data_IF_257364951236
#
_entry.id   IF_257364951236
#
_cell.length_a   1.000
_cell.length_b   1.000
_cell.length_c   1.000
_cell.angle_alpha   90.00
_cell.angle_beta   90.00
_cell.angle_gamma   90.00
#
_symmetry.space_group_name_H-M   'P 1'
#
loop_
_entity.id
_entity.type
_entity.pdbx_description
1 polymer ?
#
# COMPACT_ATOMS: atom_id res chain seq x y z
N UNK A 1 -40.81 -69.17 -35.21
CA UNK A 1 -40.64 -68.47 -34.90
C UNK A 1 -40.54 -67.36 -33.47
N UNK A 2 -39.30 -67.06 -33.47
CA UNK A 2 -39.30 -66.57 -32.15
C UNK A 2 -39.24 -65.29 -32.01
N UNK A 3 -40.09 -64.16 -31.39
CA UNK A 3 -40.27 -62.87 -31.17
C UNK A 3 -38.78 -61.86 -30.51
N UNK A 4 -38.42 -61.37 -31.33
CA UNK A 4 -37.06 -60.43 -30.94
C UNK A 4 -37.54 -59.54 -29.69
N UNK A 5 -37.21 -59.22 -28.60
CA UNK A 5 -37.19 -58.09 -27.70
C UNK A 5 -36.61 -56.67 -28.13
N UNK A 6 -37.39 -55.37 -28.81
CA UNK A 6 -36.03 -54.71 -28.70
C UNK A 6 -36.47 -54.05 -27.03
N UNK A 7 -34.67 -53.97 -26.81
CA UNK A 7 -34.21 -53.14 -25.69
C UNK A 7 -34.48 -51.94 -25.57
N UNK A 8 -35.06 -50.99 -25.25
CA UNK A 8 -35.16 -49.43 -25.52
C UNK A 8 -34.28 -48.67 -24.22
N UNK A 9 -33.33 -48.57 -24.44
CA UNK A 9 -32.11 -47.83 -23.58
C UNK A 9 -32.46 -46.73 -23.68
N UNK A 10 -32.93 -46.08 -22.47
CA UNK A 10 -33.33 -44.81 -21.90
C UNK A 10 -31.93 -43.76 -22.48
N UNK A 11 -32.21 -43.03 -23.14
CA UNK A 11 -31.16 -41.90 -23.19
C UNK A 11 -31.09 -40.99 -22.39
N UNK A 12 -29.78 -41.01 -21.82
CA UNK A 12 -29.96 -39.84 -20.18
C UNK A 12 -29.33 -38.50 -20.65
N UNK A 13 -30.61 -37.45 -20.87
CA UNK A 13 -30.40 -36.02 -21.35
C UNK A 13 -29.19 -35.62 -19.78
N UNK A 14 -28.15 -35.82 -20.37
CA UNK A 14 -27.23 -34.87 -19.43
C UNK A 14 -27.49 -33.64 -19.88
N UNK A 15 -28.05 -32.72 -18.70
CA UNK A 15 -28.45 -31.65 -18.92
C UNK A 15 -26.85 -31.00 -17.89
N UNK A 16 -26.09 -30.68 -18.92
CA UNK A 16 -24.85 -29.80 -18.68
C UNK A 16 -25.43 -28.22 -18.20
N UNK A 17 -25.66 -28.23 -16.84
CA UNK A 17 -26.01 -26.71 -15.89
C UNK A 17 -24.59 -26.50 -16.39
N UNK A 18 -24.17 -25.50 -17.72
CA UNK A 18 -23.40 -24.65 -17.50
C UNK A 18 -23.45 -23.94 -16.02
N UNK A 19 -22.47 -24.10 -15.13
CA UNK A 19 -22.63 -23.58 -13.92
C UNK A 19 -21.57 -22.63 -13.92
N UNK A 20 -22.13 -21.33 -14.21
CA UNK A 20 -21.54 -20.25 -14.97
C UNK A 20 -21.26 -20.00 -12.90
N UNK A 21 -19.70 -20.21 -12.48
CA UNK A 21 -19.25 -20.00 -11.44
C UNK A 21 -19.51 -18.85 -10.99
N UNK A 22 -19.62 -18.37 -9.92
CA UNK A 22 -19.81 -17.20 -8.84
C UNK A 22 -18.53 -16.58 -9.29
N UNK A 23 -17.98 -15.27 -9.66
CA UNK A 23 -17.01 -15.28 -9.98
C UNK A 23 -16.14 -15.21 -8.46
N UNK A 24 -14.76 -16.33 -8.64
CA UNK A 24 -13.71 -16.23 -7.49
C UNK A 24 -13.55 -14.99 -6.55
N UNK A 25 -13.85 -15.39 -5.71
CA UNK A 25 -13.20 -14.47 -4.23
C UNK A 25 -12.30 -15.07 -3.72
N UNK A 26 -11.20 -14.47 -2.89
CA UNK A 26 -10.19 -14.81 -2.37
C UNK A 26 -10.28 -15.08 -1.00
N UNK A 27 -10.55 -16.75 -0.93
CA UNK A 27 -10.64 -16.70 0.22
C UNK A 27 -10.17 -16.30 2.12
N UNK A 28 -8.54 -15.72 1.27
CA UNK A 28 -7.71 -14.68 2.37
C UNK A 28 -8.24 -14.20 2.48
N UNK A 29 -8.54 -13.05 1.41
CA UNK A 29 -9.03 -11.49 1.38
C UNK A 29 -10.44 -11.55 2.16
N UNK A 30 -11.50 -12.41 1.93
CA UNK A 30 -12.70 -12.55 2.49
C UNK A 30 -12.40 -12.40 3.95
N UNK A 31 -11.59 -13.66 4.44
CA UNK A 31 -11.45 -13.64 5.85
C UNK A 31 -10.94 -12.78 6.27
N UNK A 32 -9.75 -12.11 6.00
CA UNK A 32 -8.62 -10.39 6.48
C UNK A 32 -10.13 -9.30 6.02
N UNK A 33 -10.94 -9.36 5.06
CA UNK A 33 -11.85 -7.98 5.46
C UNK A 33 -13.19 -8.23 6.55
N UNK A 34 -13.31 -9.76 7.03
CA UNK A 34 -14.19 -9.95 7.63
C UNK A 34 -13.34 -9.56 9.35
N UNK A 35 -12.39 -10.19 9.61
CA UNK A 35 -12.32 -9.57 10.68
C UNK A 35 -11.96 -8.44 10.74
N UNK A 36 -11.16 -7.56 10.11
CA UNK A 36 -11.06 -6.46 10.04
C UNK A 36 -11.43 -5.26 9.20
N UNK A 37 -12.52 -4.85 8.49
CA UNK A 37 -13.33 -4.27 7.63
C UNK A 37 -12.76 -2.84 6.85
N UNK A 38 -11.94 -2.63 8.39
CA UNK A 38 -10.99 -1.43 7.27
C UNK A 38 -10.03 -1.36 6.40
N UNK A 39 -9.32 -2.80 6.72
CA UNK A 39 -8.65 -3.03 5.42
C UNK A 39 -9.15 -2.88 3.92
N UNK A 40 -10.49 -2.84 3.77
CA UNK A 40 -10.83 -2.31 2.99
C UNK A 40 -10.30 -0.91 2.14
N UNK A 41 -9.96 -0.83 3.20
CA UNK A 41 -9.32 0.99 2.57
C UNK A 41 -8.03 0.84 1.45
N UNK A 42 -7.51 -0.40 1.69
CA UNK A 42 -6.09 -0.99 1.19
C UNK A 42 -5.34 -0.29 1.07
N UNK A 43 -4.77 0.40 0.33
CA UNK A 43 -3.04 1.47 0.13
C UNK A 43 -3.62 2.51 0.99
N UNK A 44 -4.77 3.15 1.57
CA UNK A 44 -4.74 3.97 2.03
C UNK A 44 -5.25 3.18 3.92
N UNK A 45 -4.64 2.47 4.07
CA UNK A 45 -4.49 1.99 5.46
C UNK A 45 -3.97 2.53 6.19
N UNK A 46 -3.78 2.64 7.50
CA UNK A 46 -2.63 3.82 8.04
C UNK A 46 -1.46 2.52 8.40
N UNK A 47 -0.46 3.04 8.55
CA UNK A 47 0.94 1.92 8.91
C UNK A 47 0.57 1.22 10.85
N UNK A 48 0.09 -0.06 9.92
CA UNK A 48 0.44 -0.98 11.52
C UNK A 48 1.87 -1.43 11.92
N UNK A 49 2.02 -0.96 12.80
CA UNK A 49 3.95 -1.95 13.73
C UNK A 49 3.43 -3.34 13.82
N UNK A 50 4.27 -3.89 13.09
CA UNK A 50 4.64 -5.35 13.86
C UNK A 50 5.77 -5.55 14.55
N UNK A 51 5.46 -6.80 15.37
CA UNK A 51 6.70 -6.75 16.37
C UNK A 51 7.67 -7.11 15.09
N UNK A 52 9.52 -6.55 15.92
CA UNK A 52 10.01 -6.84 15.13
C UNK A 52 11.32 -7.80 15.56
N UNK A 53 11.41 -8.65 14.70
CA UNK A 53 12.20 -9.77 14.97
C UNK A 53 13.93 -9.86 14.07
N UNK A 54 14.75 -9.38 15.29
CA UNK A 54 16.38 -8.99 14.33
C UNK A 54 17.46 -9.89 14.60
N UNK A 55 17.53 -10.75 13.49
CA UNK A 55 18.94 -11.82 13.31
C UNK A 55 19.98 -11.08 13.53
N UNK A 56 20.34 -11.34 14.63
CA UNK A 56 22.23 -10.86 14.71
C UNK A 56 22.89 -11.12 13.36
N UNK A 57 23.69 -9.75 13.12
CA UNK A 57 25.09 -9.78 12.16
C UNK A 57 25.75 -11.01 12.50
N UNK A 58 26.65 -11.51 11.55
CA UNK A 58 27.50 -12.26 11.56
C UNK A 58 29.25 -12.04 12.41
N UNK A 59 29.43 -12.54 12.81
CA UNK A 59 30.57 -12.52 13.70
C UNK A 59 32.00 -11.21 13.23
N UNK A 60 31.58 -10.23 13.69
CA UNK A 60 33.09 -9.19 13.22
C UNK A 60 32.42 -8.16 12.37
N UNK A 61 30.87 -8.58 12.02
CA UNK A 61 30.40 -7.39 11.06
C UNK A 61 29.39 -6.37 11.94
N UNK A 62 29.07 -4.84 11.49
CA UNK A 62 28.55 -4.05 12.49
C UNK A 62 27.78 -3.19 11.31
N UNK A 63 26.80 -2.62 11.58
CA UNK A 63 26.20 -1.42 10.83
C UNK A 63 26.59 -0.14 10.97
N UNK A 64 26.59 0.02 9.33
CA UNK A 64 27.50 1.35 9.50
C UNK A 64 26.71 2.65 8.53
N UNK A 65 25.84 1.96 7.88
CA UNK A 65 24.90 2.80 6.62
C UNK A 65 23.65 2.46 6.34
N UNK A 66 22.40 3.01 6.65
CA UNK A 66 21.46 2.67 5.98
C UNK A 66 20.78 3.88 4.30
N UNK A 67 20.04 2.98 3.69
CA UNK A 67 20.18 3.18 2.45
C UNK A 67 17.89 2.91 2.88
N UNK A 68 17.42 3.68 2.71
CA UNK A 68 15.72 3.83 3.02
C UNK A 68 15.34 4.18 1.88
N UNK A 69 13.73 4.16 1.36
CA UNK A 69 12.78 4.26 0.69
C UNK A 69 11.51 4.51 1.53
N UNK A 70 11.07 5.24 1.76
CA UNK A 70 9.49 5.54 2.54
C UNK A 70 8.92 6.41 1.52
N UNK A 71 7.27 5.68 1.66
CA UNK A 71 5.93 5.99 1.03
C UNK A 71 5.60 7.01 1.94
N UNK A 72 4.95 8.49 1.88
CA UNK A 72 4.21 9.61 2.64
C UNK A 72 3.80 8.16 3.56
N UNK A 73 3.28 9.17 4.89
CA UNK A 73 2.36 8.74 5.76
C UNK A 73 0.58 8.86 5.29
N UNK A 74 0.07 8.05 6.45
CA UNK A 74 -1.19 8.64 6.76
C UNK A 74 -2.11 10.10 5.72
N UNK A 75 -2.92 10.23 5.01
CA UNK A 75 -3.34 11.65 4.50
C UNK A 75 -4.78 11.91 4.45
N UNK A 76 -5.13 13.08 4.19
CA UNK A 76 -6.25 13.16 3.40
C UNK A 76 -6.77 12.79 1.86
N UNK A 77 -8.06 12.40 1.38
CA UNK A 77 -8.07 12.17 0.07
C UNK A 77 -8.03 13.29 -0.69
N UNK A 78 -8.68 13.10 -2.25
CA UNK A 78 -8.43 14.27 -3.14
C UNK A 78 -10.22 14.05 -3.10
N UNK A 79 -10.66 15.83 -3.10
CA UNK A 79 -11.85 15.92 -3.22
C UNK A 79 -12.55 16.17 -2.25
N UNK A 80 -13.57 17.04 -1.87
CA UNK A 80 -14.28 16.92 -0.45
C UNK A 80 -15.54 16.65 -0.84
N UNK A 81 -16.21 16.71 -2.10
CA UNK A 81 -17.50 16.72 -2.41
C UNK A 81 -18.21 15.73 -2.13
N UNK A 82 -17.79 14.43 -2.21
CA UNK A 82 -18.10 12.61 -1.61
C UNK A 82 -18.61 13.23 -0.05
N UNK A 83 -17.81 13.97 0.39
CA UNK A 83 -18.24 14.23 2.43
C UNK A 83 -19.13 14.90 2.30
N UNK A 84 -19.29 16.19 1.65
CA UNK A 84 -20.31 17.12 1.31
C UNK A 84 -21.45 16.59 0.59
N UNK A 85 -21.57 16.26 0.17
CA UNK A 85 -22.90 15.26 -0.12
C UNK A 85 -23.44 14.15 0.93
N UNK A 86 -22.62 13.43 1.35
CA UNK A 86 -23.23 12.19 2.26
C UNK A 86 -23.44 13.24 3.54
N UNK A 87 -22.95 14.51 4.33
CA UNK A 87 -23.62 15.25 5.26
C UNK A 87 -24.77 15.98 4.73
N UNK A 88 -24.89 16.37 3.45
CA UNK A 88 -26.70 17.14 3.16
C UNK A 88 -27.20 15.68 3.09
N UNK A 89 -27.27 14.77 2.55
CA UNK A 89 -27.94 13.47 2.49
C UNK A 89 -28.12 13.02 4.06
N UNK A 90 -27.55 12.89 4.59
CA UNK A 90 -27.97 12.49 6.15
C UNK A 90 -28.31 13.32 7.11
N UNK A 91 -28.42 14.96 7.30
CA UNK A 91 -28.99 16.03 7.45
C UNK A 91 -30.31 16.24 7.12
N UNK A 92 -30.56 15.36 5.51
CA UNK A 92 -32.28 15.61 5.09
C UNK A 92 -32.79 14.47 6.05
N UNK A 93 -32.51 12.88 5.97
CA UNK A 93 -32.67 12.03 6.89
C UNK A 93 -33.17 12.37 8.19
N UNK A 94 -32.19 13.16 8.96
CA UNK A 94 -32.35 13.61 10.40
C UNK A 94 -33.28 14.34 10.16
N UNK A 95 -33.64 15.38 9.65
CA UNK A 95 -34.85 16.28 9.57
C UNK A 95 -35.82 15.42 9.46
N UNK A 96 -36.04 14.64 8.57
CA UNK A 96 -37.04 14.13 8.76
C UNK A 96 -37.43 13.36 9.85
N UNK A 97 -36.75 12.89 10.70
CA UNK A 97 -36.56 11.90 11.77
C UNK A 97 -36.21 10.33 11.27
N UNK A 98 -35.68 9.73 10.25
CA UNK A 98 -35.73 8.71 9.92
C UNK A 98 -34.49 8.02 9.58
N UNK A 99 -33.21 8.44 10.48
CA UNK A 99 -32.00 7.89 10.16
C UNK A 99 -32.23 7.05 11.74
N UNK A 100 -30.89 6.05 11.29
CA UNK A 100 -31.46 4.84 12.17
C UNK A 100 -30.28 5.32 13.77
N UNK A 101 -29.95 5.16 14.98
CA UNK A 101 -28.79 5.26 15.40
C UNK A 101 -27.63 5.61 14.76
N UNK A 102 -27.35 4.61 13.93
CA UNK A 102 -26.22 4.13 13.01
C UNK A 102 -25.82 5.49 12.40
N UNK A 103 -27.27 5.59 11.59
CA UNK A 103 -27.51 7.13 10.30
C UNK A 103 -26.31 8.24 10.97
N UNK A 104 -27.00 8.53 12.74
CA UNK A 104 -26.82 9.32 13.39
C UNK A 104 -25.35 9.52 13.48
N UNK A 105 -24.68 8.50 13.94
CA UNK A 105 -23.16 8.03 14.50
C UNK A 105 -22.38 8.55 13.06
N UNK A 106 -23.02 8.05 11.75
CA UNK A 106 -22.19 8.54 10.20
C UNK A 106 -22.71 9.73 10.13
N UNK A 107 -23.30 10.51 10.73
CA UNK A 107 -23.27 11.85 10.42
C UNK A 107 -22.74 12.59 11.21
N UNK A 108 -21.99 12.06 11.89
CA UNK A 108 -21.21 12.51 13.55
C UNK A 108 -19.92 12.59 12.81
N UNK A 109 -19.23 11.17 12.21
CA UNK A 109 -18.29 10.55 11.74
C UNK A 109 -17.89 11.81 10.39
N UNK A 110 -19.01 11.41 9.73
CA UNK A 110 -18.95 12.38 8.39
C UNK A 110 -17.92 14.09 8.80
N UNK A 111 -19.16 14.65 9.47
CA UNK A 111 -18.53 15.77 9.54
C UNK A 111 -17.45 16.34 10.28
N UNK A 112 -16.71 15.15 11.33
CA UNK A 112 -15.59 15.29 11.38
C UNK A 112 -13.94 14.98 10.98
N UNK A 113 -14.72 14.02 9.40
CA UNK A 113 -13.98 13.83 8.61
C UNK A 113 -13.64 15.02 7.81
N UNK A 114 -15.05 15.81 7.46
CA UNK A 114 -15.02 17.13 6.66
C UNK A 114 -14.41 17.97 7.45
N UNK A 115 -14.45 18.13 8.51
CA UNK A 115 -13.68 19.48 9.52
C UNK A 115 -11.69 19.32 9.36
N UNK A 116 -11.85 17.95 9.77
CA UNK A 116 -10.27 17.54 9.42
C UNK A 116 -9.95 17.93 7.61
N UNK A 117 -10.44 17.63 7.06
CA UNK A 117 -10.15 17.56 5.50
C UNK A 117 -10.12 19.34 4.74
N UNK A 118 -10.67 19.95 5.67
CA UNK A 118 -11.18 21.27 5.03
C UNK A 118 -9.74 21.69 4.71
N UNK A 119 -9.40 22.18 3.53
CA UNK A 119 -8.03 22.92 2.60
C UNK A 119 -6.85 21.96 3.03
N UNK A 120 -7.41 20.46 2.86
CA UNK A 120 -6.14 19.64 3.13
C UNK A 120 -6.02 18.38 2.26
N UNK A 121 -6.48 18.88 0.88
CA UNK A 121 -6.42 18.18 0.07
C UNK A 121 -5.22 16.98 -0.40
N UNK A 122 -5.16 16.20 -0.20
CA UNK A 122 -3.94 14.95 -0.50
C UNK A 122 -3.10 15.53 0.62
N UNK A 123 -2.87 16.22 1.52
CA UNK A 123 -2.04 16.76 2.95
C UNK A 123 -2.00 15.76 4.17
N UNK A 124 -0.86 15.47 4.42
CA UNK A 124 -0.09 14.67 5.46
C UNK A 124 -1.02 14.85 6.94
N UNK A 125 -1.63 13.95 7.35
CA UNK A 125 -1.94 14.30 8.51
C UNK A 125 -1.31 13.74 9.85
N UNK A 126 -1.97 14.26 11.14
CA UNK A 126 -1.46 14.73 12.04
C UNK A 126 -1.05 13.12 12.53
N UNK A 127 -1.40 12.07 12.17
CA UNK A 127 -1.80 10.35 12.39
C UNK A 127 -0.03 9.78 10.97
N UNK A 128 -0.27 10.35 10.03
CA UNK A 128 0.93 10.20 9.13
C UNK A 128 2.25 10.94 9.65
N UNK A 129 2.53 12.45 10.35
CA UNK A 129 3.34 12.66 10.99
C UNK A 129 3.99 12.06 12.30
N UNK A 130 3.24 11.07 12.90
CA UNK A 130 3.12 10.21 14.24
C UNK A 130 3.72 8.80 13.77
N UNK A 131 3.53 8.27 12.55
CA UNK A 131 4.40 7.37 12.04
C UNK A 131 5.34 7.60 11.08
N UNK A 132 6.03 8.32 11.10
CA UNK A 132 7.23 8.58 10.15
C UNK A 132 7.76 9.13 11.60
N UNK A 133 7.59 9.34 12.70
CA UNK A 133 8.23 10.25 13.69
C UNK A 133 8.81 8.63 14.74
N UNK A 134 7.31 8.00 14.67
CA UNK A 134 8.05 6.55 14.80
C UNK A 134 8.60 5.46 14.95
N UNK A 135 8.82 6.00 13.13
CA UNK A 135 9.60 4.27 12.14
C UNK A 135 11.25 5.43 12.47
N UNK A 136 11.25 6.31 12.06
CA UNK A 136 12.86 6.71 12.43
C UNK A 136 13.19 6.93 14.04
N UNK A 137 12.32 6.55 14.73
CA UNK A 137 12.78 6.26 16.04
C UNK A 137 12.96 4.73 16.78
N UNK A 138 12.71 4.04 15.67
CA UNK A 138 12.54 2.64 15.64
C UNK A 138 13.81 2.45 15.21
N UNK A 139 14.08 2.64 14.27
CA UNK A 139 15.29 2.88 13.19
C UNK A 139 16.34 3.65 14.39
N UNK A 140 16.60 4.57 14.92
CA UNK A 140 18.06 4.86 15.57
C UNK A 140 17.45 4.06 16.70
N UNK A 141 16.88 3.30 17.49
CA UNK A 141 16.81 2.29 18.35
C UNK A 141 17.35 0.84 18.39
N UNK A 142 17.67 0.48 16.50
CA UNK A 142 17.29 -0.83 16.32
C UNK A 142 19.41 -0.61 15.75
N UNK A 143 19.31 0.69 15.41
CA UNK A 143 20.87 0.56 14.74
C UNK A 143 21.64 2.02 14.97
N UNK A 144 21.84 2.12 16.23
CA UNK A 144 22.26 2.91 16.90
C UNK A 144 23.78 3.79 16.20
N UNK A 145 24.78 2.23 16.30
CA UNK A 145 26.32 2.09 15.70
C UNK A 145 26.07 3.12 14.42
N UNK A 146 25.29 3.20 13.66
CA UNK A 146 25.30 4.19 12.19
C UNK A 146 25.09 5.15 12.43
N UNK A 147 24.21 5.70 13.33
CA UNK A 147 24.13 7.28 13.92
C UNK A 147 24.83 7.87 15.10
N UNK A 148 25.65 7.13 15.22
CA UNK A 148 26.71 7.09 16.38
C UNK A 148 27.70 8.37 16.21
N UNK A 149 27.48 9.76 17.15
CA UNK A 149 28.56 11.20 16.91
C UNK A 149 28.08 11.86 15.64
N UNK A 150 29.26 12.78 15.34
CA UNK A 150 28.68 13.57 13.99
C UNK A 150 28.77 12.92 12.99
N UNK A 151 27.57 12.95 12.42
CA UNK A 151 27.37 12.36 10.79
C UNK A 151 26.64 12.88 9.75
N UNK A 152 26.94 12.60 8.94
CA UNK A 152 25.63 13.24 7.68
C UNK A 152 24.47 12.15 7.28
N UNK A 153 23.55 12.69 7.43
CA UNK A 153 22.38 12.48 6.92
C UNK A 153 22.02 12.97 5.64
N UNK A 154 21.69 12.39 4.39
CA UNK A 154 20.91 12.88 3.71
C UNK A 154 19.49 12.47 3.37
N UNK A 155 18.30 13.44 2.97
CA UNK A 155 17.60 13.10 2.91
C UNK A 155 16.48 14.15 1.49
N UNK A 156 15.98 12.95 0.65
CA UNK A 156 14.95 13.67 -0.41
C UNK A 156 13.63 13.32 -0.69
N UNK A 157 12.87 14.20 -0.60
CA UNK A 157 11.36 14.55 -0.53
C UNK A 157 11.26 14.67 -2.15
N UNK A 158 10.29 13.75 -2.64
CA UNK A 158 9.47 14.43 -3.94
C UNK A 158 9.07 16.53 -3.50
N UNK A 159 8.52 17.10 -4.49
CA UNK A 159 7.98 18.00 -4.28
C UNK A 159 6.81 18.33 -3.75
N UNK A 160 5.68 17.24 -3.66
CA UNK A 160 4.92 17.31 -3.29
C UNK A 160 4.64 16.66 -1.62
N UNK A 161 3.90 18.02 -1.12
CA UNK A 161 3.87 18.56 0.46
C UNK A 161 3.95 17.15 1.50
N UNK A 162 2.96 16.41 1.45
CA UNK A 162 2.78 15.10 2.10
C UNK A 162 4.44 14.20 2.14
N UNK A 163 5.11 14.30 1.34
CA UNK A 163 6.40 13.81 1.41
C UNK A 163 7.14 14.43 1.96
N UNK A 164 6.76 15.70 2.03
CA UNK A 164 8.52 17.02 2.25
C UNK A 164 8.05 17.26 3.82
N UNK A 165 6.82 16.80 4.25
CA UNK A 165 6.25 16.96 6.03
C UNK A 165 6.51 15.71 6.60
N UNK A 166 6.21 14.59 5.68
CA UNK A 166 6.99 13.08 6.23
C UNK A 166 8.80 13.18 6.35
N UNK A 167 9.05 13.42 5.40
CA UNK A 167 10.73 14.07 4.98
C UNK A 167 11.21 14.53 6.95
N UNK A 168 10.27 15.58 7.22
CA UNK A 168 10.32 16.51 8.52
C UNK A 168 10.17 15.74 9.47
N UNK A 169 9.00 15.01 9.48
CA UNK A 169 8.85 14.68 10.75
C UNK A 169 10.09 13.32 11.16
N UNK A 170 10.50 12.98 10.20
CA UNK A 170 11.22 11.68 9.97
C UNK A 170 13.06 11.79 10.61
N UNK A 171 13.20 12.84 10.49
CA UNK A 171 14.73 13.35 10.01
C UNK A 171 14.82 14.35 11.29
N UNK A 172 13.81 15.00 11.74
CA UNK A 172 13.23 15.83 12.95
C UNK A 172 13.51 15.05 14.47
N UNK A 173 12.92 13.25 14.13
CA UNK A 173 12.92 12.55 14.97
C UNK A 173 14.59 12.18 15.30
N UNK A 174 15.22 11.61 13.90
CA UNK A 174 16.43 10.99 14.50
C UNK A 174 17.63 12.13 15.13
N UNK A 175 17.51 13.99 14.67
CA UNK A 175 17.61 14.88 15.65
C UNK A 175 17.51 14.90 17.14
N UNK A 176 16.24 14.27 17.67
CA UNK A 176 15.76 14.57 18.78
C UNK A 176 16.84 13.48 19.76
N UNK A 177 17.17 12.42 18.95
CA UNK A 177 17.97 11.42 19.82
C UNK A 177 19.47 11.44 19.71
N UNK A 178 20.24 11.81 18.47
CA UNK A 178 21.16 12.55 18.47
C UNK A 178 20.86 14.07 17.73
N UNK A 179 21.52 15.38 18.51
CA UNK A 179 21.74 16.47 17.95
C UNK A 179 23.11 16.52 17.45
N UNK A 180 24.36 16.00 17.26
CA UNK A 180 24.95 16.44 16.57
C UNK A 180 25.21 15.59 15.13
N UNK A 181 23.93 15.16 14.78
CA UNK A 181 23.70 14.76 13.63
C UNK A 181 23.70 15.66 12.94
N UNK A 182 23.85 16.15 10.98
CA UNK A 182 23.90 17.14 10.37
C UNK A 182 23.23 17.18 8.98
N UNK A 183 22.49 16.89 8.42
CA UNK A 183 21.53 17.18 7.66
C UNK A 183 21.62 17.85 6.40
N UNK A 184 21.12 16.93 5.14
CA UNK A 184 21.25 17.60 3.68
C UNK A 184 20.18 17.16 3.25
N UNK A 185 18.93 18.22 3.58
CA UNK A 185 17.80 18.16 3.04
C UNK A 185 17.21 18.72 1.82
N UNK A 186 17.08 18.16 0.52
CA UNK A 186 17.08 18.34 -0.71
C UNK A 186 15.25 18.06 -1.37
N UNK A 187 14.99 18.67 -2.42
CA UNK A 187 13.33 18.60 -2.72
C UNK A 187 13.64 19.02 -4.33
N UNK A 188 13.35 18.49 -5.54
CA UNK A 188 12.68 19.14 -6.56
C UNK A 188 13.27 17.98 -8.19
N UNK A 189 12.86 18.48 -9.26
CA UNK A 189 12.51 17.91 -10.65
C UNK A 189 13.45 17.25 -10.21
N UNK A 190 14.77 17.04 -10.24
CA UNK A 190 15.98 16.43 -10.23
C UNK A 190 15.83 14.69 -9.47
N UNK A 191 15.01 15.11 -8.74
CA UNK A 191 14.70 13.60 -7.98
C UNK A 191 13.26 12.79 -8.47
N UNK A 192 12.51 13.49 -9.39
CA UNK A 192 11.10 13.42 -9.46
C UNK A 192 10.96 11.97 -10.35
N UNK A 193 11.93 11.53 -11.15
CA UNK A 193 12.21 10.39 -11.96
C UNK A 193 12.10 9.46 -10.62
N UNK A 194 12.23 9.13 -9.31
CA UNK A 194 12.14 7.95 -8.58
C UNK A 194 11.51 8.36 -7.65
N UNK A 195 11.57 9.66 -7.00
CA UNK A 195 10.02 10.09 -6.04
C UNK A 195 8.97 10.16 -6.70
N UNK A 196 8.38 10.63 -7.53
CA UNK A 196 7.14 10.47 -8.11
C UNK A 196 6.89 10.70 -9.98
N UNK A 197 7.85 9.38 -9.99
CA UNK A 197 7.38 9.12 -11.98
C UNK A 197 6.27 9.30 -12.11
N UNK A 198 6.07 10.23 -12.90
CA UNK A 198 4.31 10.58 -13.17
C UNK A 198 3.86 9.50 -14.67
N UNK A 199 4.86 9.27 -15.03
CA UNK A 199 4.59 8.38 -16.31
C UNK A 199 4.23 6.67 -15.20
N UNK A 200 4.94 6.44 -14.30
CA UNK A 200 4.60 5.49 -13.33
C UNK A 200 3.17 5.60 -13.06
N UNK A 201 2.56 6.87 -12.84
CA UNK A 201 1.23 6.96 -12.48
C UNK A 201 -0.07 6.56 -13.28
N UNK A 202 1.15 7.44 -14.53
CA UNK A 202 -0.16 7.27 -15.64
C UNK A 202 -0.54 5.38 -16.45
N UNK A 203 0.01 4.98 -16.02
CA UNK A 203 0.55 3.55 -16.02
C UNK A 203 -0.85 2.84 -15.22
N UNK A 204 -1.17 3.48 -13.97
CA UNK A 204 -2.54 2.69 -14.03
C UNK A 204 -3.38 2.82 -14.11
N UNK A 205 -3.52 3.39 -15.23
CA UNK A 205 -4.54 3.81 -16.75
C UNK A 205 -4.85 3.23 -17.77
N UNK A 206 -3.50 1.86 -17.78
CA UNK A 206 -3.21 1.08 -19.03
C UNK A 206 -4.18 0.54 -19.36
N UNK A 207 -4.05 0.00 -20.49
CA UNK A 207 -4.84 -0.97 -21.26
C UNK A 207 -4.64 -2.15 -20.73
N UNK A 208 -4.04 -2.74 -20.17
CA UNK A 208 -3.54 -3.53 -19.55
C UNK A 208 -3.91 -3.84 -18.15
N UNK A 209 -3.81 -2.41 -17.33
CA UNK A 209 -4.38 -2.97 -16.10
C UNK A 209 -6.23 -2.44 -16.20
N UNK A 210 -6.52 -2.10 -17.44
CA UNK A 210 -7.82 -1.87 -17.49
C UNK A 210 -8.38 -3.20 -17.56
N UNK A 211 -7.77 -3.96 -18.53
CA UNK A 211 -8.17 -5.78 -18.99
C UNK A 211 -8.00 -6.48 -17.63
N UNK A 212 -7.02 -6.32 -16.64
CA UNK A 212 -7.23 -7.00 -15.80
C UNK A 212 -7.98 -6.98 -14.67
N UNK A 213 -8.81 -5.50 -14.81
CA UNK A 213 -9.72 -5.15 -13.57
C UNK A 213 -11.36 -5.55 -14.43
N UNK A 214 -11.08 -5.68 -15.63
CA UNK A 214 -12.44 -6.59 -17.11
C UNK A 214 -13.13 -7.29 -15.95
N UNK A 215 -11.88 -8.56 -15.40
CA UNK A 215 -12.69 -9.96 -15.06
C UNK A 215 -13.41 -9.47 -13.53
N UNK A 216 -13.50 -8.19 -13.31
CA UNK A 216 -13.74 -7.88 -11.67
C UNK A 216 -15.16 -7.38 -11.99
N UNK A 217 -16.04 -7.33 -13.25
CA UNK A 217 -16.80 -6.45 -13.19
C UNK A 217 -18.63 -7.50 -12.71
N UNK A 218 -17.90 -8.42 -13.00
CA UNK A 218 -19.09 -9.55 -12.69
C UNK A 218 -19.40 -9.76 -11.04
N UNK A 219 -18.36 -9.48 -10.22
CA UNK A 219 -18.40 -9.44 -9.01
C UNK A 219 -19.52 -8.95 -7.84
N UNK A 220 -20.46 -9.66 -7.56
CA UNK A 220 -22.09 -8.86 -6.58
C UNK A 220 -21.49 -7.44 -6.18
N UNK A 221 -22.21 -6.62 -6.45
CA UNK A 221 -22.00 -5.07 -5.73
C UNK A 221 -23.63 -4.34 -5.30
N UNK A 222 -24.08 -5.23 -3.91
CA UNK A 222 -25.40 -4.49 -3.58
C UNK A 222 -24.86 -3.17 -2.84
N UNK A 223 -25.88 -2.36 -3.39
CA UNK A 223 -25.68 -0.62 -3.59
C UNK A 223 -26.54 -0.30 -3.11
N UNK A 224 -27.82 -1.04 -2.51
CA UNK A 224 -28.86 -0.91 -1.73
C UNK A 224 -29.02 -1.15 -0.76
N UNK A 225 -28.21 -1.81 0.14
CA UNK A 225 -27.86 -2.66 1.58
C UNK A 225 -27.61 -1.61 2.65
N UNK A 226 -26.84 -0.03 1.86
CA UNK A 226 -26.67 0.67 2.49
C UNK A 226 -27.92 1.65 2.92
N UNK A 227 -28.71 1.71 2.39
CA UNK A 227 -30.26 2.14 2.77
C UNK A 227 -30.67 2.08 4.23
N UNK A 228 -31.00 0.51 3.96
CA UNK A 228 -31.68 -0.08 5.61
C UNK A 228 -30.79 0.26 6.65
N UNK A 229 -29.57 0.35 6.58
CA UNK A 229 -28.58 0.37 7.75
C UNK A 229 -28.41 1.74 8.10
N UNK A 230 -28.76 2.78 7.44
CA UNK A 230 -29.01 3.98 7.70
C UNK A 230 -29.84 5.24 7.75
N UNK A 231 -31.17 4.59 6.96
CA UNK A 231 -32.59 5.04 7.32
C UNK A 231 -33.54 4.01 7.86
N UNK A 232 -34.86 4.20 8.22
CA UNK A 232 -35.49 3.56 9.20
C UNK A 232 -36.29 3.50 8.54
N UNK A 233 -36.88 4.71 7.27
CA UNK A 233 -37.85 4.44 6.17
C UNK A 233 -37.13 4.46 4.87
N UNK A 234 -36.87 3.42 4.68
CA UNK A 234 -36.05 3.33 3.05
C UNK A 234 -36.86 3.78 1.89
N UNK A 235 -38.53 3.91 2.11
CA UNK A 235 -39.25 4.49 1.19
C UNK A 235 -39.30 5.95 1.09
N UNK A 236 -39.09 6.40 2.29
CA UNK A 236 -39.13 8.17 2.33
C UNK A 236 -37.60 8.12 1.89
N UNK A 237 -36.89 7.69 2.28
CA UNK A 237 -34.96 7.82 1.99
C UNK A 237 -34.72 7.92 0.67
N UNK A 238 -35.52 6.91 0.22
CA UNK A 238 -35.26 7.11 -2.22
C UNK A 238 -35.91 8.35 -2.41
N UNK A 239 -36.71 9.46 -1.71
CA UNK A 239 -37.64 10.35 -2.37
C UNK A 239 -36.70 11.28 -2.50
N UNK A 240 -35.29 11.62 -1.59
CA UNK A 240 -34.60 12.76 -1.41
C UNK A 240 -33.06 11.57 -1.85
N UNK A 241 -32.71 10.53 -1.64
CA UNK A 241 -31.72 9.97 -2.04
C UNK A 241 -31.83 9.57 -3.69
N UNK A 242 -31.55 10.43 -4.44
CA UNK A 242 -31.12 10.01 -5.70
C UNK A 242 -30.72 8.70 -6.87
N UNK A 243 -29.40 8.29 -6.07
CA UNK A 243 -28.88 7.12 -6.22
C UNK A 243 -27.90 6.11 -4.47
N UNK A 244 -28.66 4.87 -4.85
CA UNK A 244 -28.28 3.78 -3.73
C UNK A 244 -26.47 3.92 -4.01
N UNK A 245 -26.13 3.96 -5.84
CA UNK A 245 -24.77 4.01 -5.61
C UNK A 245 -23.69 4.92 -5.65
N UNK A 246 -24.52 5.91 -5.45
CA UNK A 246 -23.86 7.61 -4.89
C UNK A 246 -23.51 7.28 -3.29
N UNK A 247 -24.59 7.04 -2.75
CA UNK A 247 -24.70 7.08 -1.31
C UNK A 247 -23.41 6.03 -1.02
N UNK A 248 -23.68 4.98 -1.75
CA UNK A 248 -22.75 3.85 -1.14
C UNK A 248 -20.98 3.93 -1.46
N UNK A 249 -21.13 4.84 -3.07
CA UNK A 249 -19.30 5.60 -2.81
C UNK A 249 -19.05 6.64 -1.67
N UNK A 250 -20.29 7.36 -1.55
CA UNK A 250 -19.94 8.76 -0.74
C UNK A 250 -19.32 7.96 0.60
N UNK A 251 -20.19 6.71 1.56
CA UNK A 251 -19.77 6.16 2.43
C UNK A 251 -18.16 5.73 2.66
N UNK A 252 -18.18 5.12 1.29
CA UNK A 252 -16.88 4.69 1.22
C UNK A 252 -16.29 5.50 1.08
N UNK A 253 -15.80 6.56 0.12
CA UNK A 253 -14.86 7.86 -0.09
C UNK A 253 -14.70 7.87 1.35
N UNK A 254 -15.64 8.02 2.37
CA UNK A 254 -15.30 8.67 4.10
C UNK A 254 -14.92 7.38 4.80
N UNK A 255 -15.27 6.34 4.63
CA UNK A 255 -14.56 5.01 5.18
C UNK A 255 -12.90 4.85 5.28
N UNK A 256 -12.88 4.93 3.95
CA UNK A 256 -11.24 4.85 3.25
C UNK A 256 -10.26 5.79 4.26
N UNK A 257 -10.58 6.68 4.77
CA UNK A 257 -10.01 7.73 5.38
C UNK A 257 -10.01 8.19 6.54
N UNK A 258 -11.23 7.53 7.45
CA UNK A 258 -11.51 7.89 8.35
C UNK A 258 -10.26 7.83 9.74
N UNK A 259 -9.87 6.31 9.54
CA UNK A 259 -8.61 5.65 9.86
C UNK A 259 -7.47 6.75 9.93
N UNK A 260 -7.26 7.87 9.33
CA UNK A 260 -5.94 8.81 8.60
C UNK A 260 -6.45 10.08 9.73
N UNK A 261 -7.56 10.07 10.21
CA UNK A 261 -7.89 11.17 10.90
C UNK A 261 -8.13 10.74 12.70
N UNK A 262 -7.84 9.51 13.11
CA UNK A 262 -8.18 9.23 14.10
C UNK A 262 -9.54 8.83 14.75
N UNK A 263 -10.42 8.32 13.32
CA UNK A 263 -11.73 8.50 13.55
C UNK A 263 -11.66 6.60 14.23
N UNK A 264 -11.94 6.10 15.32
CA UNK A 264 -12.16 4.83 15.54
C UNK A 264 -13.28 4.20 15.23
N UNK A 265 -14.83 4.66 14.54
CA UNK A 265 -15.76 4.05 14.26
C UNK A 265 -14.72 3.38 12.77
N UNK A 266 -15.36 2.38 12.85
CA UNK A 266 -15.50 1.24 11.38
C UNK A 266 -16.58 1.76 10.42
N UNK A 267 -16.37 2.71 9.86
CA UNK A 267 -17.35 3.51 8.68
C UNK A 267 -18.00 2.20 7.70
N UNK A 268 -17.30 1.08 7.36
CA UNK A 268 -17.45 0.42 6.36
C UNK A 268 -18.44 -0.62 6.93
N UNK A 269 -19.26 -0.50 8.32
CA UNK A 269 -20.58 -1.00 8.55
C UNK A 269 -21.47 -0.94 8.01
N UNK A 270 -21.33 0.30 7.45
CA UNK A 270 -22.38 1.09 6.83
C UNK A 270 -22.60 0.17 5.27
N UNK A 271 -21.77 -0.53 4.62
CA UNK A 271 -22.21 -0.46 3.56
C UNK A 271 -22.52 -2.79 3.56
N UNK A 272 -22.95 -3.08 2.49
CA UNK A 272 -22.39 -4.21 2.22
C UNK A 272 -21.01 -5.07 2.10
N UNK A 273 -21.09 -6.34 2.53
CA UNK A 273 -20.24 -7.06 2.51
C UNK A 273 -19.60 -7.56 0.83
N UNK A 274 -20.48 -7.26 0.09
CA UNK A 274 -20.55 -7.54 -1.48
C UNK A 274 -20.12 -6.48 -2.33
N UNK A 275 -20.45 -4.94 -1.72
CA UNK A 275 -20.14 -3.55 -2.10
C UNK A 275 -18.36 -3.36 -1.79
N UNK A 276 -18.20 -3.77 -0.56
CA UNK A 276 -16.90 -3.73 -0.08
C UNK A 276 -16.09 -4.39 -0.58
N UNK A 277 -16.01 -5.47 -0.61
CA UNK A 277 -15.29 -7.00 -1.43
C UNK A 277 -14.84 -6.31 -2.64
N UNK A 278 -16.00 -5.86 -3.69
CA UNK A 278 -15.92 -5.16 -5.05
C UNK A 278 -15.08 -4.17 -5.35
N UNK A 279 -15.39 -3.73 -4.68
CA UNK A 279 -14.49 -2.03 -4.34
C UNK A 279 -13.18 -2.77 -4.20
N UNK A 280 -12.66 -3.52 -3.12
CA UNK A 280 -10.99 -3.54 -2.45
C UNK A 280 -11.04 -4.10 -3.67
N UNK A 281 -10.83 -5.29 -4.13
CA UNK A 281 -10.52 -6.16 -5.37
C UNK A 281 -10.52 -5.00 -6.22
N UNK A 282 -11.22 -4.78 -6.97
CA UNK A 282 -10.46 -3.33 -7.80
C UNK A 282 -9.42 -2.76 -7.86
N UNK A 283 -9.68 -1.69 -6.35
CA UNK A 283 -8.13 -1.58 -5.90
C UNK A 283 -7.03 -1.94 -6.15
N UNK A 284 -7.59 -3.09 -5.21
CA UNK A 284 -6.04 -4.25 -5.39
C UNK A 284 -5.61 -4.44 -6.57
N UNK A 285 -6.54 -5.08 -7.70
CA UNK A 285 -5.83 -5.70 -9.00
C UNK A 285 -5.22 -4.07 -9.57
N UNK A 286 -5.88 -3.21 -9.58
CA UNK A 286 -5.39 -1.62 -10.11
C UNK A 286 -4.10 -1.42 -9.68
N UNK A 287 -3.63 -1.49 -8.07
CA UNK A 287 -2.46 -1.05 -7.78
C UNK A 287 -1.29 -2.02 -8.06
N UNK A 288 -1.51 -3.28 -8.73
CA UNK A 288 -1.27 -4.77 -8.50
C UNK A 288 -0.62 -4.40 -9.92
N UNK A 289 -1.53 -4.49 -10.96
CA UNK A 289 -1.31 -4.29 -12.44
C UNK A 289 -1.18 -3.35 -12.71
N UNK A 290 -1.41 -2.14 -12.52
CA UNK A 290 -1.01 -1.13 -12.26
C UNK A 290 0.96 -0.58 -12.37
N UNK A 291 1.20 -0.93 -11.43
CA UNK A 291 2.75 -0.63 -10.39
C UNK A 291 3.46 -1.29 -10.11
N UNK A 292 3.36 -2.85 -10.09
CA UNK A 292 3.87 -3.85 -9.26
C UNK A 292 4.62 -5.17 -10.69
N UNK A 293 4.98 -6.31 -10.55
CA UNK A 293 5.18 -7.53 -11.42
C UNK A 293 4.04 -8.27 -11.89
N UNK A 294 3.02 -7.66 -12.53
CA UNK A 294 1.98 -8.83 -13.10
C UNK A 294 2.86 -9.33 -14.22
N UNK A 295 2.20 -10.22 -14.81
CA UNK A 295 2.28 -11.24 -15.97
C UNK A 295 2.22 -9.98 -17.15
N UNK A 296 1.15 -9.40 -16.88
CA UNK A 296 0.51 -9.06 -18.36
C UNK A 296 1.12 -7.27 -18.66
N UNK A 297 1.89 -6.96 -17.44
CA UNK A 297 2.36 -5.41 -17.65
C UNK A 297 3.85 -4.91 -16.67
N UNK A 298 4.15 -6.38 -16.19
CA UNK A 298 5.22 -6.32 -15.32
C UNK A 298 6.56 -5.59 -16.05
N UNK A 299 6.83 -6.02 -17.25
CA UNK A 299 8.06 -6.19 -17.88
C UNK A 299 8.07 -4.67 -18.49
N UNK A 300 6.98 -3.52 -18.33
CA UNK A 300 7.13 -2.33 -18.69
C UNK A 300 7.13 -1.39 -17.13
N UNK A 301 6.36 -2.12 -15.87
CA UNK A 301 6.35 -1.50 -14.56
C UNK A 301 7.30 -1.11 -13.47
N UNK A 302 8.32 -2.82 -14.08
CA UNK A 302 9.59 -3.10 -13.20
C UNK A 302 10.54 -2.22 -13.60
N UNK A 303 11.27 -1.98 -14.57
CA UNK A 303 12.31 -0.96 -15.05
C UNK A 303 11.76 0.65 -14.71
N UNK A 304 10.93 0.68 -14.56
CA UNK A 304 11.05 2.19 -13.84
C UNK A 304 11.42 2.67 -12.89
N UNK A 305 11.81 1.56 -11.71
CA UNK A 305 12.69 1.75 -10.27
C UNK A 305 13.77 1.54 -11.23
N UNK A 306 14.42 1.71 -12.29
CA UNK A 306 15.79 1.62 -12.56
C UNK A 306 16.54 2.61 -12.10
N UNK A 307 15.89 4.11 -12.02
CA UNK A 307 17.01 5.47 -11.34
C UNK A 307 16.90 5.39 -10.38
N UNK A 308 15.56 4.63 -9.12
CA UNK A 308 16.14 4.55 -7.87
C UNK A 308 17.46 3.67 -7.38
N UNK A 309 17.20 2.77 -8.16
CA UNK A 309 18.12 1.39 -7.90
C UNK A 309 19.63 2.22 -8.07
N UNK A 310 19.68 2.98 -9.25
CA UNK A 310 20.89 3.63 -10.05
C UNK A 310 21.33 4.35 -8.85
N UNK A 311 20.21 5.45 -7.92
CA UNK A 311 20.68 6.45 -7.19
C UNK A 311 20.99 5.40 -5.59
N UNK A 312 20.12 4.26 -5.62
CA UNK A 312 20.62 3.61 -4.14
C UNK A 312 22.08 3.10 -4.62
N UNK A 313 22.48 2.27 -5.48
CA UNK A 313 23.88 1.76 -5.59
C UNK A 313 25.04 2.74 -5.48
N UNK A 314 24.58 3.91 -6.31
CA UNK A 314 25.78 4.87 -6.77
C UNK A 314 26.05 5.73 -4.84
N UNK A 315 24.84 6.19 -4.55
CA UNK A 315 24.91 6.16 -2.70
C UNK A 315 25.55 5.12 -1.93
N UNK A 316 25.17 4.51 -1.96
CA UNK A 316 25.94 2.95 -0.93
C UNK A 316 27.09 2.87 -1.56
N UNK A 317 27.85 2.65 -2.68
CA UNK A 317 29.37 2.61 -3.20
C UNK A 317 30.11 3.64 -2.40
N UNK A 318 29.12 5.34 -2.94
CA UNK A 318 29.90 5.98 -2.61
C UNK A 318 30.29 6.48 -0.77
N UNK A 319 28.61 5.93 0.02
CA UNK A 319 29.00 5.68 1.40
C UNK A 319 30.40 4.59 1.65
N UNK A 320 30.19 3.41 1.16
CA UNK A 320 31.25 2.16 1.25
C UNK A 320 32.43 3.33 1.13
N UNK A 321 33.08 4.05 0.12
CA UNK A 321 34.15 4.24 0.19
C UNK A 321 34.79 5.55 0.92
N UNK A 322 33.49 6.33 1.55
CA UNK A 322 34.15 7.40 1.80
C UNK A 322 33.66 7.29 3.78
N UNK A 323 32.80 6.21 3.58
CA UNK A 323 32.31 6.21 5.62
C UNK A 323 31.76 7.81 6.16
N UNK A 324 31.50 8.72 4.86
CA UNK A 324 30.66 9.99 5.82
C UNK A 324 29.41 10.00 5.96
N UNK A 325 28.42 9.46 5.49
CA UNK A 325 27.18 9.13 5.79
C UNK A 325 26.95 8.17 6.57
N UNK A 326 25.61 8.83 7.49
CA UNK A 326 25.31 7.77 8.17
C UNK A 326 23.88 7.08 7.64
N UNK A 327 23.54 7.55 6.84
CA UNK A 327 21.94 7.19 6.12
C UNK A 327 21.71 7.85 5.01
N UNK A 328 21.02 7.42 3.54
CA UNK A 328 20.12 8.23 2.54
C UNK A 328 18.62 8.06 2.53
N UNK A 329 18.22 8.94 2.91
CA UNK A 329 16.95 8.68 3.38
C UNK A 329 15.88 9.16 2.30
N UNK A 330 14.91 8.52 1.56
CA UNK A 330 14.26 8.74 -0.23
C UNK A 330 12.31 8.86 1.06
N UNK A 331 11.85 9.91 0.34
CA UNK A 331 9.98 10.08 0.92
C UNK A 331 9.46 10.58 -0.52
N UNK A 332 8.86 9.24 -1.16
CA UNK A 332 7.88 8.99 -2.34
C UNK A 332 6.69 8.92 -1.62
N UNK A 333 6.23 8.21 -3.18
CA UNK A 333 4.84 7.63 -3.17
C UNK A 333 4.52 5.88 -3.29
N UNK A 334 3.80 5.29 -3.01
CA UNK A 334 3.15 4.04 -3.42
C UNK A 334 3.97 3.48 -4.09
N UNK A 335 3.65 4.22 -5.59
CA UNK A 335 4.19 3.06 -7.22
C UNK A 335 5.40 3.38 -7.32
N UNK A 336 6.22 4.45 -7.24
CA UNK A 336 7.84 3.80 -7.29
C UNK A 336 7.71 2.94 -6.10
N UNK A 337 7.73 3.21 -5.13
CA UNK A 337 8.28 1.83 -3.96
C UNK A 337 7.54 0.22 -4.56
N UNK A 338 6.36 0.63 -5.19
CA UNK A 338 6.03 -0.79 -5.50
C UNK A 338 6.62 -1.55 -6.87
N UNK A 339 7.18 -0.53 -7.70
CA UNK A 339 7.85 -0.81 -8.63
C UNK A 339 9.40 -1.02 -8.07
N UNK A 340 9.72 -0.38 -7.10
CA UNK A 340 11.00 -0.55 -6.66
C UNK A 340 11.14 -2.09 -6.29
N UNK A 341 10.38 -2.43 -4.87
CA UNK A 341 10.11 -3.58 -4.35
C UNK A 341 10.08 -4.79 -5.28
N UNK A 342 9.56 -4.87 -6.31
CA UNK A 342 9.43 -5.70 -7.51
C UNK A 342 10.85 -5.85 -8.46
N UNK A 343 11.30 -4.77 -8.25
CA UNK A 343 12.56 -4.80 -9.27
C UNK A 343 13.42 -5.38 -8.76
N UNK A 344 13.60 -5.24 -7.03
CA UNK A 344 14.60 -6.18 -6.21
C UNK A 344 14.46 -7.62 -5.82
N UNK A 345 12.72 -8.11 -6.16
CA UNK A 345 12.55 -9.20 -6.17
C UNK A 345 12.05 -9.70 -4.86
N UNK A 346 11.51 -8.42 -3.77
CA UNK A 346 11.04 -8.75 -2.30
C UNK A 346 10.35 -9.59 -2.67
N UNK A 347 10.33 -10.91 -1.56
CA UNK A 347 9.63 -12.03 -1.42
C UNK A 347 8.37 -11.58 -0.58
N UNK A 348 7.12 -12.06 -1.26
CA UNK A 348 5.90 -11.92 -0.82
C UNK A 348 5.41 -10.64 -1.38
N UNK A 349 6.10 -9.64 -1.94
CA UNK A 349 5.69 -8.73 -2.54
C UNK A 349 5.67 -8.01 -3.59
N UNK A 350 7.45 -8.72 -4.24
CA UNK A 350 7.64 -8.11 -6.02
C UNK A 350 7.66 -9.53 -6.76
N UNK A 351 6.57 -10.58 -6.54
CA UNK A 351 6.81 -11.58 -7.43
C UNK A 351 6.04 -11.38 -8.72
N UNK A 352 5.69 -12.23 -9.54
CA UNK A 352 5.31 -12.03 -11.00
C UNK A 352 3.76 -13.20 -10.28
N UNK A 353 2.62 -12.20 -10.80
CA UNK A 353 1.60 -12.70 -10.44
C UNK A 353 0.49 -12.28 -11.83
N UNK A 354 0.04 -13.52 -12.37
CA UNK A 354 -1.09 -13.27 -13.23
C UNK A 354 -2.18 -12.85 -12.72
N UNK A 355 -3.06 -11.86 -13.51
CA UNK A 355 -4.23 -10.80 -12.96
C UNK A 355 -5.29 -11.59 -12.31
N UNK A 356 -5.62 -13.24 -12.82
CA UNK A 356 -6.57 -13.97 -12.24
C UNK A 356 -6.44 -14.38 -10.92
N UNK A 357 -4.64 -13.78 -10.01
CA UNK A 357 -4.20 -14.75 -9.17
C UNK A 357 -3.86 -13.54 -8.24
N UNK A 358 -4.74 -12.51 -8.50
CA UNK A 358 -3.82 -11.20 -7.44
C UNK A 358 -4.31 -10.85 -6.48
N UNK A 359 -5.63 -11.10 -6.20
CA UNK A 359 -6.31 -10.90 -5.02
C UNK A 359 -6.38 -12.41 -4.07
N UNK A 360 -5.82 -13.33 -4.85
CA UNK A 360 -5.35 -14.36 -4.01
C UNK A 360 -4.05 -14.43 -3.12
N UNK A 361 -2.86 -13.93 -3.85
CA UNK A 361 -1.14 -13.96 -3.69
C UNK A 361 -0.80 -12.44 -3.02
N UNK A 362 -1.83 -11.35 -3.18
CA UNK A 362 -1.07 -10.06 -2.94
C UNK A 362 -2.05 -9.03 -2.37
N UNK A 363 -1.81 -8.40 -1.10
CA UNK A 363 -3.34 -7.70 -0.43
C UNK A 363 -2.56 -6.53 -0.45
N UNK A 364 -3.09 -5.58 -0.50
CA UNK A 364 -2.26 -4.38 -0.57
C UNK A 364 -2.46 -3.59 0.25
N UNK A 365 -3.26 -3.94 1.25
CA UNK A 365 -3.57 -3.45 2.81
C UNK A 365 -2.52 -3.96 3.68
N UNK A 366 -1.92 -5.12 2.98
CA UNK A 366 -0.64 -5.41 3.97
C UNK A 366 0.97 -5.11 3.23
N UNK A 367 0.62 -5.03 1.86
CA UNK A 367 1.65 -5.17 1.02
C UNK A 367 2.10 -3.54 0.98
N UNK A 368 1.43 -2.48 1.05
CA UNK A 368 1.83 -0.88 0.34
C UNK A 368 0.47 -0.19 1.42
N UNK A 369 0.43 -0.20 2.73
CA UNK A 369 -0.52 0.67 3.51
C UNK A 369 0.42 1.90 3.27
N UNK A 370 -0.14 2.99 4.28
CA UNK A 370 0.70 4.03 4.39
C UNK A 370 2.09 4.03 5.07
N UNK A 371 2.64 5.13 4.88
CA UNK A 371 4.11 4.90 5.03
C UNK A 371 5.16 3.55 5.15
N UNK A 372 4.54 2.88 4.33
CA UNK A 372 5.77 1.55 4.19
C UNK A 372 6.98 2.01 3.58
N UNK A 373 7.48 1.22 4.02
CA UNK A 373 9.15 1.66 3.31
C UNK A 373 10.29 0.82 3.52
N UNK A 374 11.01 0.45 2.48
CA UNK A 374 12.52 -0.39 2.51
C UNK A 374 13.29 -0.07 3.20
N UNK A 375 13.89 -0.81 4.07
CA UNK A 375 15.25 -0.44 4.51
C UNK A 375 16.14 -1.08 3.77
N UNK A 376 17.65 -0.60 3.67
CA UNK A 376 18.59 -1.46 3.71
C UNK A 376 19.74 -1.68 4.18
N UNK A 377 20.11 -2.45 4.95
CA UNK A 377 21.18 -2.06 6.42
C UNK A 377 22.67 -2.51 6.08
N UNK A 378 23.41 -1.70 5.66
CA UNK A 378 24.92 -2.09 5.39
C UNK A 378 25.98 -2.04 6.82
N UNK A 379 26.39 -3.84 6.77
CA UNK A 379 27.60 -3.87 7.76
C UNK A 379 28.95 -3.87 7.23
N UNK A 380 29.98 -3.74 7.86
CA UNK A 380 31.30 -4.24 7.00
C UNK A 380 31.83 -4.72 8.68
N UNK A 381 32.61 -5.48 8.28
CA UNK A 381 33.51 -6.35 9.06
C UNK A 381 35.52 -5.70 9.19
N UNK A 382 36.05 -5.97 9.46
CA UNK A 382 37.54 -5.09 9.65
C UNK A 382 38.04 -5.62 8.39
N UNK A 383 38.56 -6.43 8.06
CA UNK A 383 38.39 -6.63 6.08
C UNK A 383 38.07 -6.08 5.25
N UNK A 384 37.32 -5.23 5.68
CA UNK A 384 36.31 -3.64 4.33
C UNK A 384 35.21 -5.06 3.86
N UNK A 385 35.02 -6.27 3.74
CA UNK A 385 34.01 -6.93 3.59
C UNK A 385 32.41 -6.33 3.55
N UNK A 386 31.71 -6.21 2.87
CA UNK A 386 30.11 -5.52 3.35
C UNK A 386 29.07 -6.36 3.01
N UNK A 387 28.58 -6.53 4.03
CA UNK A 387 26.92 -7.39 3.55
C UNK A 387 26.15 -6.39 3.65
N UNK A 388 24.52 -6.95 3.09
CA UNK A 388 23.61 -5.33 3.15
C UNK A 388 22.50 -7.06 3.65
N UNK A 389 21.12 -6.21 4.45
CA UNK A 389 20.65 -6.92 4.92
C UNK A 389 18.75 -6.00 4.62
N UNK A 390 17.66 -6.53 4.16
CA UNK A 390 16.72 -5.80 3.50
C UNK A 390 15.85 -5.84 4.52
N UNK A 391 15.14 -4.98 4.82
CA UNK A 391 13.96 -4.81 5.81
C UNK A 391 12.19 -4.24 4.82
N UNK A 392 11.15 -4.69 4.62
CA UNK A 392 10.51 -4.17 4.05
C UNK A 392 9.24 -3.77 5.33
N UNK A 393 8.65 -2.78 5.53
CA UNK A 393 7.90 -2.77 6.55
C UNK A 393 8.42 -3.04 7.89
N UNK A 394 10.26 -2.69 8.07
CA UNK A 394 10.47 -2.74 8.96
C UNK A 394 10.78 -4.58 9.68
N UNK A 395 10.14 -5.70 8.73
CA UNK A 395 10.35 -6.54 9.20
C UNK A 395 11.75 -7.41 8.00
N UNK A 396 12.31 -8.34 8.52
CA UNK A 396 13.59 -8.94 7.66
C UNK A 396 12.72 -9.63 6.40
N UNK A 397 13.82 -9.49 5.19
CA UNK A 397 12.97 -9.68 3.93
C UNK A 397 13.84 -10.21 3.06
N UNK A 398 13.67 -11.40 2.19
CA UNK A 398 14.58 -11.63 1.39
C UNK A 398 14.26 -11.35 -0.19
N UNK A 399 15.46 -11.55 -1.20
CA UNK A 399 15.39 -11.62 -2.14
C UNK A 399 14.94 -12.87 -2.80
N UNK A 400 13.92 -13.00 -4.06
CA UNK A 400 13.68 -14.27 -4.32
C UNK A 400 14.52 -15.12 -5.55
N UNK A 401 15.82 -13.97 -6.03
CA UNK A 401 16.15 -14.57 -7.05
C UNK A 401 17.72 -14.27 -6.68
N UNK A 402 17.91 -14.11 -5.45
CA UNK A 402 19.45 -14.23 -4.85
C UNK A 402 19.67 -14.83 -3.47
N UNK A 403 20.36 -15.97 -3.70
CA UNK A 403 20.79 -16.34 -2.26
C UNK A 403 21.36 -15.84 -1.31
N UNK A 404 21.00 -15.70 0.27
CA UNK A 404 21.75 -15.14 0.97
C UNK A 404 22.70 -15.77 0.96
N UNK A 405 24.26 -14.94 1.62
CA UNK A 405 25.60 -14.82 1.97
C UNK A 405 25.55 -16.17 3.55
N UNK A 406 24.61 -15.53 4.62
CA UNK A 406 24.07 -16.26 5.72
C UNK A 406 22.70 -15.55 6.62
N UNK A 407 22.02 -16.15 6.77
CA UNK A 407 20.50 -15.53 7.24
C UNK A 407 19.76 -14.85 6.27
N UNK A 408 19.69 -13.67 6.88
CA UNK A 408 19.20 -12.91 6.14
C UNK A 408 20.09 -11.43 5.13
N UNK A 409 21.33 -12.34 5.12
CA UNK A 409 22.58 -10.86 4.90
C UNK A 409 23.11 -11.31 3.33
N UNK A 410 23.58 -10.34 2.98
CA UNK A 410 24.03 -10.93 1.23
C UNK A 410 25.04 -9.82 1.51
N UNK A 411 26.04 -10.77 0.42
CA UNK A 411 27.20 -9.48 0.36
C UNK A 411 26.78 -8.61 -1.03
N UNK A 412 27.31 -6.91 -0.72
CA UNK A 412 27.25 -6.36 -1.37
C UNK A 412 27.15 -6.14 -2.72
N UNK A 413 28.40 -7.31 -2.84
CA UNK A 413 28.71 -7.22 -4.61
C UNK A 413 27.75 -7.98 -5.52
N UNK A 414 27.39 -9.25 -4.45
CA UNK A 414 26.43 -10.24 -5.40
C UNK A 414 24.76 -9.17 -5.64
N UNK A 415 24.50 -8.59 -4.47
CA UNK A 415 23.53 -7.71 -4.84
C UNK A 415 23.67 -6.60 -6.00
N UNK A 416 24.81 -6.11 -5.74
CA UNK A 416 24.77 -4.83 -7.14
C UNK A 416 25.56 -5.81 -8.47
N UNK A 417 26.06 -6.61 -8.69
CA UNK A 417 25.83 -7.33 -9.92
C UNK A 417 24.66 -8.29 -9.96
N UNK A 418 23.77 -8.97 -9.50
CA UNK A 418 22.57 -9.08 -9.56
C UNK A 418 21.39 -7.98 -10.34
N UNK A 419 21.24 -6.89 -9.77
CA UNK A 419 20.58 -5.39 -9.85
C UNK A 419 21.26 -5.19 -11.47
N UNK A 420 22.54 -5.18 -11.64
CA UNK A 420 22.98 -4.52 -12.91
C UNK A 420 22.73 -5.41 -14.26
N UNK A 421 22.29 -6.81 -13.32
CA UNK A 421 21.90 -8.14 -14.68
C UNK A 421 20.58 -7.61 -15.33
N UNK A 422 19.90 -7.44 -14.09
CA UNK A 422 18.61 -6.73 -14.37
C UNK A 422 18.12 -5.58 -15.53
N UNK A 423 19.05 -4.82 -16.01
CA UNK A 423 19.39 -3.97 -16.68
C UNK A 423 19.67 -4.56 -18.66
N UNK A 424 20.38 -5.77 -18.59
CA UNK A 424 20.61 -6.48 -19.73
C UNK A 424 19.89 -7.44 -20.61
N UNK A 425 18.61 -7.56 -19.54
CA UNK A 425 17.48 -8.17 -19.63
C UNK A 425 15.89 -7.81 -20.84
#
# INVERSE_FOLDING_TARGET
MKPRRLILLPALLMVIVAVYGQPHRSEAAVRALMEEPTRAGNNTNSYEFKEIRDTKPPKGYKPFYISHYGRHGSRSNWGGSSYEGLISTLETGKQMGILTPGGDSLLVAARKVLENYNGMDGRLSQKGVREHTAIAERMFRRYPAVFKGKKQVRAFGSTVQRCLISMNAFTTSLVRQNPDLYFYLDTGEKFMDYLDNERGWQMRSSAATRAAMAALQDLPDDTTGVLSRVFTDVSKARAFVKSARNLTENVWSTAIIAEDFDIEDNLFRFLPFDAIYKRWAQSNVSLYAGHCNSVESGDERVPMAQSCVEDIVAKANECIATGKYAADLRFGHDYPLMALVSYLGIEGVGERIPADQICDRWLGFWNIPMASNLQMIFYRNKSGDVLVKFLYQEQETRLRNLEPYVGPYYKWETVKANLEGYKRN
#
